data_IF_112274074463
#
_entry.id   IF_112274074463
#
_cell.length_a   1.000
_cell.length_b   1.000
_cell.length_c   1.000
_cell.angle_alpha   90.00
_cell.angle_beta   90.00
_cell.angle_gamma   90.00
#
_symmetry.space_group_name_H-M   'P 1'
#
loop_
_entity.id
_entity.type
_entity.pdbx_description
1 polymer ?
#
# COMPACT_ATOMS: atom_id res chain seq x y z
N UNK A 1 -10.51 7.00 -6.18
CA UNK A 1 -9.75 8.07 -6.60
C UNK A 1 -7.92 7.02 -6.03
N UNK A 2 -7.51 7.03 -7.03
CA UNK A 2 -6.17 6.47 -6.70
C UNK A 2 -4.87 7.03 -7.83
N UNK A 3 -3.49 7.19 -6.97
CA UNK A 3 -2.60 7.76 -8.13
C UNK A 3 -2.20 6.33 -8.98
N UNK A 4 -1.36 6.31 -9.52
CA UNK A 4 -0.49 5.72 -10.66
C UNK A 4 0.60 6.06 -11.08
N UNK A 5 1.84 5.85 -10.31
CA UNK A 5 3.08 6.08 -10.34
C UNK A 5 3.95 5.63 -10.80
N UNK A 6 3.68 4.50 -11.15
CA UNK A 6 4.67 3.27 -11.75
C UNK A 6 4.55 3.41 -13.23
N UNK A 7 5.78 3.36 -14.14
CA UNK A 7 7.32 3.86 -14.01
C UNK A 7 7.50 5.04 -13.52
N UNK A 8 7.12 5.93 -14.43
CA UNK A 8 7.54 7.40 -14.87
C UNK A 8 6.77 8.74 -14.52
N UNK A 9 5.57 8.06 -13.77
CA UNK A 9 4.23 8.80 -14.20
C UNK A 9 4.01 9.62 -12.99
N UNK A 10 4.87 9.69 -11.98
CA UNK A 10 4.55 10.41 -10.53
C UNK A 10 4.78 12.09 -10.91
N UNK A 11 5.30 12.57 -12.44
CA UNK A 11 5.62 13.53 -12.45
C UNK A 11 4.36 14.41 -13.31
N UNK A 12 3.49 13.40 -13.46
CA UNK A 12 2.56 13.76 -14.00
C UNK A 12 0.86 14.62 -12.62
N UNK A 13 1.51 14.45 -11.44
CA UNK A 13 0.64 14.51 -10.59
C UNK A 13 1.38 15.99 -9.41
N UNK A 14 2.54 15.62 -9.57
CA UNK A 14 3.17 16.63 -8.64
C UNK A 14 4.70 16.72 -9.24
N UNK A 15 5.19 17.36 -9.04
CA UNK A 15 6.70 18.24 -9.78
C UNK A 15 7.22 17.37 -9.07
N UNK A 16 8.48 16.44 -9.49
CA UNK A 16 9.54 15.82 -8.38
C UNK A 16 10.71 15.15 -9.85
N UNK A 17 11.88 15.01 -9.37
CA UNK A 17 12.63 14.21 -10.27
C UNK A 17 11.99 12.47 -10.56
N UNK A 18 11.80 12.00 -11.84
CA UNK A 18 11.25 11.28 -11.78
C UNK A 18 11.76 9.92 -12.08
N UNK A 19 13.18 9.73 -11.10
CA UNK A 19 14.02 8.55 -11.53
C UNK A 19 13.93 8.11 -9.98
N UNK A 20 14.40 6.39 -10.29
CA UNK A 20 14.12 5.46 -9.13
C UNK A 20 15.33 5.59 -8.35
N UNK A 21 16.09 6.15 -8.73
CA UNK A 21 17.21 6.11 -7.77
C UNK A 21 17.25 7.68 -7.05
N UNK A 22 16.31 8.66 -7.10
CA UNK A 22 16.17 9.99 -6.10
C UNK A 22 14.96 9.37 -5.08
N UNK A 23 15.92 9.78 -3.68
CA UNK A 23 14.74 9.17 -2.55
C UNK A 23 14.69 10.02 -2.12
N UNK A 24 13.13 10.26 -1.61
CA UNK A 24 12.62 11.50 -0.62
C UNK A 24 11.91 10.50 0.33
N UNK A 25 12.08 11.29 1.50
CA UNK A 25 10.92 11.67 2.51
C UNK A 25 9.38 12.34 1.76
N UNK A 26 8.29 11.69 2.16
CA UNK A 26 7.16 12.25 1.85
C UNK A 26 6.20 12.79 2.78
N UNK A 27 5.12 13.72 2.81
CA UNK A 27 3.85 13.58 3.82
C UNK A 27 3.11 13.84 2.75
N UNK A 28 1.65 13.72 2.99
CA UNK A 28 0.59 13.44 1.88
C UNK A 28 -0.90 14.62 3.18
N UNK A 29 -1.44 15.45 3.14
CA UNK A 29 -2.25 15.74 3.27
C UNK A 29 -3.34 15.96 2.71
N UNK A 30 -4.68 15.03 2.98
CA UNK A 30 -5.70 14.47 1.57
C UNK A 30 -7.00 14.92 2.55
N UNK A 31 -7.91 15.97 1.84
CA UNK A 31 -8.88 15.79 2.38
C UNK A 31 -9.97 15.67 1.28
N UNK A 32 -10.92 14.87 2.03
CA UNK A 32 -11.64 14.21 1.45
C UNK A 32 -13.22 14.41 1.63
N UNK A 33 -14.45 13.65 1.12
CA UNK A 33 -15.62 13.95 2.01
C UNK A 33 -16.08 12.59 3.27
N UNK A 34 -16.61 12.65 4.30
CA UNK A 34 -16.50 12.31 5.67
C UNK A 34 -16.81 10.87 4.91
N UNK A 35 -17.24 10.16 3.85
CA UNK A 35 -17.71 8.71 3.76
C UNK A 35 -16.49 7.92 2.95
N UNK A 36 -15.58 8.73 2.67
CA UNK A 36 -14.23 7.82 2.11
C UNK A 36 -13.12 7.78 3.55
N UNK A 37 -12.14 7.14 3.25
CA UNK A 37 -10.50 6.92 3.80
C UNK A 37 -9.72 6.83 2.48
N UNK A 38 -8.69 7.33 3.43
CA UNK A 38 -7.48 7.81 2.70
C UNK A 38 -6.02 6.86 2.65
N UNK A 39 -5.94 6.17 2.08
CA UNK A 39 -4.60 4.92 2.49
C UNK A 39 -3.15 5.72 1.18
N UNK A 40 -2.28 5.61 2.19
CA UNK A 40 -1.08 6.46 1.56
C UNK A 40 0.22 5.74 1.91
N UNK A 41 1.73 6.00 1.66
CA UNK A 41 2.83 5.76 2.51
C UNK A 41 2.64 5.65 4.06
N UNK A 42 3.17 5.46 4.50
CA UNK A 42 4.07 5.64 6.03
C UNK A 42 2.89 5.24 7.04
N UNK A 43 3.55 6.23 8.07
CA UNK A 43 2.49 6.08 9.33
C UNK A 43 1.78 7.23 9.26
N UNK A 44 0.06 7.21 9.61
CA UNK A 44 -1.16 7.89 9.77
C UNK A 44 -0.99 8.63 11.01
N UNK A 45 -0.59 10.21 10.85
CA UNK A 45 0.05 11.04 11.98
C UNK A 45 -1.39 11.87 12.32
N UNK A 46 -2.54 11.99 11.93
CA UNK A 46 -3.66 12.80 12.14
C UNK A 46 -4.62 12.37 11.39
N UNK A 47 -5.59 12.28 11.66
CA UNK A 47 -7.11 12.11 10.86
C UNK A 47 -7.51 13.44 11.74
N UNK A 48 -8.59 14.28 10.77
CA UNK A 48 -9.18 15.75 11.54
C UNK A 48 -10.65 15.99 10.95
N UNK A 49 -11.69 15.79 11.19
CA UNK A 49 -12.87 16.20 10.58
C UNK A 49 -13.21 17.56 10.87
N UNK A 50 -13.99 17.95 9.42
CA UNK A 50 -14.44 19.13 9.33
C UNK A 50 -16.12 18.88 8.95
N UNK A 51 -17.20 18.88 9.87
CA UNK A 51 -18.35 18.20 10.37
C UNK A 51 -19.43 19.46 9.31
N UNK A 52 -19.05 20.46 9.41
CA UNK A 52 -19.34 21.79 8.99
C UNK A 52 -18.85 21.98 7.43
N UNK A 53 -18.00 21.20 7.01
CA UNK A 53 -17.76 21.05 5.60
C UNK A 53 -18.08 19.65 5.36
N UNK A 54 -18.10 18.96 5.99
CA UNK A 54 -18.77 17.55 5.87
C UNK A 54 -17.64 16.97 4.99
N UNK A 55 -16.04 17.42 5.51
CA UNK A 55 -14.94 16.94 5.41
C UNK A 55 -14.02 16.26 6.10
N UNK A 56 -12.88 15.27 6.24
CA UNK A 56 -12.10 14.56 6.61
C UNK A 56 -10.98 14.69 5.87
N UNK A 57 -9.59 15.29 6.88
CA UNK A 57 -8.34 15.65 6.28
C UNK A 57 -7.49 13.94 6.87
N UNK A 58 -6.58 13.69 6.16
CA UNK A 58 -5.70 12.96 6.86
C UNK A 58 -4.38 13.05 6.60
N UNK A 59 -3.56 13.06 7.38
CA UNK A 59 -2.17 13.27 7.16
C UNK A 59 -1.36 11.95 7.22
N UNK A 60 -0.39 11.85 6.40
CA UNK A 60 0.36 10.82 6.35
C UNK A 60 1.88 10.98 6.43
N UNK A 61 2.41 10.03 6.62
CA UNK A 61 4.15 10.42 6.97
C UNK A 61 5.02 9.34 6.29
N UNK A 62 5.52 9.38 5.36
CA UNK A 62 6.98 8.10 4.93
C UNK A 62 7.99 9.07 5.74
N UNK A 63 8.34 8.86 6.65
CA UNK A 63 9.77 9.22 7.63
C UNK A 63 11.23 8.86 6.76
N UNK A 64 10.99 7.54 6.19
CA UNK A 64 12.04 6.67 5.66
C UNK A 64 11.97 7.23 3.80
N UNK A 65 13.41 7.54 3.55
CA UNK A 65 13.33 8.02 2.24
C UNK A 65 13.04 6.55 1.36
N UNK A 66 12.44 6.65 0.04
CA UNK A 66 11.93 5.50 -0.69
C UNK A 66 11.97 6.28 -2.17
N UNK A 67 11.88 5.90 -3.22
CA UNK A 67 11.94 6.44 -4.62
C UNK A 67 10.52 6.98 -5.09
N UNK A 68 10.78 8.20 -5.74
CA UNK A 68 9.33 9.20 -5.91
C UNK A 68 8.32 8.26 -6.86
N UNK A 69 8.27 6.89 -7.53
CA UNK A 69 7.43 6.24 -8.40
C UNK A 69 6.72 5.12 -7.16
N UNK A 70 7.33 5.37 -6.20
CA UNK A 70 6.75 4.54 -5.31
C UNK A 70 5.56 5.43 -4.24
N UNK A 71 5.62 6.64 -4.88
CA UNK A 71 4.72 7.63 -3.77
C UNK A 71 2.62 7.28 -4.27
N UNK A 72 2.12 6.88 -3.19
CA UNK A 72 0.90 6.58 -3.52
C UNK A 72 -0.06 7.25 -2.32
N UNK A 73 -1.33 7.10 -3.01
CA UNK A 73 -1.99 7.81 -2.30
C UNK A 73 -3.85 6.89 -3.25
N UNK A 74 -4.62 6.59 -2.48
CA UNK A 74 -6.01 6.21 -2.52
C UNK A 74 -7.21 6.38 -1.82
N UNK A 75 -8.07 7.19 -2.15
CA UNK A 75 -9.12 7.45 -1.64
C UNK A 75 -10.83 7.11 -2.38
N UNK A 76 -11.54 6.12 -1.35
CA UNK A 76 -12.76 5.39 -1.70
C UNK A 76 -13.13 4.97 -0.20
N UNK A 77 -14.35 4.21 -0.07
CA UNK A 77 -15.39 4.17 1.04
C UNK A 77 -14.62 2.69 1.37
N UNK A 78 -13.73 2.77 2.00
CA UNK A 78 -12.76 1.36 2.38
C UNK A 78 -13.60 0.93 4.12
N UNK A 79 -13.47 -0.24 4.18
CA UNK A 79 -13.07 -0.90 4.94
C UNK A 79 -11.70 -1.11 5.27
N UNK A 80 -11.45 -1.02 6.62
CA UNK A 80 -10.00 -1.84 7.04
C UNK A 80 -10.03 -2.50 7.59
N UNK A 81 -9.44 -3.47 7.13
CA UNK A 81 -9.60 -5.08 8.37
C UNK A 81 -8.18 -5.03 8.56
N UNK A 82 -7.66 -4.91 10.21
CA UNK A 82 -6.79 -5.07 10.82
C UNK A 82 -6.00 -6.19 10.71
N UNK A 83 -4.80 -6.53 11.41
CA UNK A 83 -3.95 -7.84 11.17
C UNK A 83 -2.79 -7.05 11.76
N UNK A 84 -1.81 -8.05 12.26
CA UNK A 84 -0.14 -7.34 12.31
C UNK A 84 0.58 -8.78 12.47
N UNK A 85 2.19 -8.31 11.91
CA UNK A 85 3.18 -9.21 12.47
C UNK A 85 4.18 -8.63 13.56
N UNK A 86 3.87 -9.21 14.80
CA UNK A 86 4.69 -8.50 16.26
C UNK A 86 3.20 -7.08 16.16
N UNK A 87 4.42 -6.48 16.45
CA UNK A 87 4.08 -4.82 16.69
C UNK A 87 4.02 -3.92 15.27
N UNK A 88 4.25 -4.84 14.05
CA UNK A 88 4.09 -4.34 13.13
C UNK A 88 2.85 -3.98 12.57
N UNK A 89 2.18 -3.07 11.80
CA UNK A 89 0.59 -2.74 11.64
C UNK A 89 0.81 -3.63 10.21
N UNK A 90 -0.18 -4.29 10.12
CA UNK A 90 -0.53 -5.18 8.52
C UNK A 90 -2.25 -4.62 8.76
N UNK A 91 -2.76 -3.98 7.35
CA UNK A 91 -3.63 -3.43 7.20
C UNK A 91 -4.53 -4.17 5.76
N UNK A 92 -5.45 -4.24 5.87
CA UNK A 92 -6.41 -5.00 4.33
C UNK A 92 -7.28 -4.18 3.99
N UNK A 93 -7.47 -2.89 3.21
CA UNK A 93 -8.37 -1.38 2.59
C UNK A 93 -9.00 -2.16 1.31
N UNK A 94 -10.34 -2.71 1.99
CA UNK A 94 -11.00 -3.19 0.85
C UNK A 94 -12.45 -2.73 0.47
N UNK A 95 -12.86 -2.59 -0.66
CA UNK A 95 -14.48 -2.73 -0.73
C UNK A 95 -15.67 -2.76 0.23
N UNK A 96 -16.53 -2.19 0.44
CA UNK A 96 -17.16 -3.00 1.80
C UNK A 96 -17.89 -4.26 1.44
N UNK A 97 -17.96 -4.39 -0.21
CA UNK A 97 -18.44 -6.04 -0.85
C UNK A 97 -17.53 -6.88 -0.81
N UNK A 98 -16.38 -6.45 -0.18
CA UNK A 98 -15.01 -7.40 -0.20
C UNK A 98 -14.75 -7.67 1.04
N UNK A 99 -15.61 -7.24 2.33
CA UNK A 99 -15.29 -7.07 3.43
C UNK A 99 -14.68 -8.35 4.03
N UNK A 100 -15.69 -9.27 3.98
CA UNK A 100 -15.50 -10.96 4.33
C UNK A 100 -14.42 -11.45 2.96
N UNK A 101 -13.76 -11.01 2.45
CA UNK A 101 -12.40 -11.52 1.52
C UNK A 101 -11.49 -11.46 2.06
N UNK A 102 -11.27 -10.21 2.41
CA UNK A 102 -9.86 -9.55 3.23
C UNK A 102 -8.91 -10.35 3.65
N UNK A 103 -9.58 -11.20 4.78
CA UNK A 103 -8.96 -11.97 5.71
C UNK A 103 -8.61 -13.44 5.03
N UNK A 104 -9.81 -14.14 3.92
CA UNK A 104 -9.04 -14.97 2.90
C UNK A 104 -7.95 -14.32 1.77
N UNK A 105 -7.98 -13.73 1.36
CA UNK A 105 -7.30 -13.36 0.64
C UNK A 105 -5.86 -12.76 0.54
N UNK A 106 -5.68 -12.17 1.88
CA UNK A 106 -4.31 -11.19 2.47
C UNK A 106 -4.03 -11.91 3.48
N UNK A 107 -4.81 -13.07 4.47
CA UNK A 107 -4.72 -13.08 6.22
C UNK A 107 -3.31 -13.89 6.11
N UNK A 108 -2.54 -14.62 4.96
CA UNK A 108 -0.72 -15.41 5.46
C UNK A 108 0.06 -14.11 4.77
N UNK A 109 -0.50 -12.52 5.28
CA UNK A 109 0.59 -11.67 5.03
C UNK A 109 1.34 -11.12 6.16
N UNK A 110 1.25 -11.84 7.63
CA UNK A 110 2.07 -11.56 9.08
C UNK A 110 3.04 -12.71 8.83
N UNK A 111 2.64 -14.02 7.93
CA UNK A 111 3.67 -15.33 7.64
C UNK A 111 4.52 -14.85 6.66
N UNK A 112 4.05 -14.56 5.39
CA UNK A 112 5.12 -13.87 4.89
C UNK A 112 6.33 -12.74 5.07
N UNK A 113 5.74 -11.91 5.64
CA UNK A 113 6.69 -11.29 6.18
C UNK A 113 7.79 -12.15 6.56
N UNK A 114 7.23 -12.71 8.41
CA UNK A 114 8.14 -13.50 9.14
C UNK A 114 9.21 -14.17 8.01
N UNK A 115 8.62 -15.05 7.01
CA UNK A 115 9.50 -15.60 6.02
C UNK A 115 10.41 -14.46 5.13
N UNK A 116 10.17 -13.72 4.68
CA UNK A 116 11.11 -12.56 3.99
C UNK A 116 12.06 -11.96 4.67
N UNK A 117 11.56 -12.10 6.30
CA UNK A 117 12.50 -11.28 7.16
C UNK A 117 13.77 -12.48 7.23
N UNK A 118 13.30 -13.61 7.27
CA UNK A 118 14.36 -14.94 7.70
C UNK A 118 15.29 -15.05 6.50
N UNK A 119 14.68 -15.32 5.00
CA UNK A 119 15.02 -15.71 4.12
C UNK A 119 16.30 -14.33 3.21
N UNK A 120 15.39 -13.01 3.65
CA UNK A 120 16.53 -11.78 3.47
C UNK A 120 18.12 -11.61 4.14
N UNK A 121 17.38 -12.06 5.66
CA UNK A 121 18.12 -11.43 6.76
C UNK A 121 18.25 -9.80 6.93
N UNK A 122 16.95 -9.72 6.34
CA UNK A 122 16.41 -7.95 7.06
C UNK A 122 15.40 -7.80 7.48
N UNK A 123 15.00 -7.61 8.85
CA UNK A 123 13.80 -7.10 8.93
C UNK A 123 12.98 -6.22 7.93
N UNK A 124 11.42 -6.42 7.73
CA UNK A 124 10.52 -5.10 7.35
C UNK A 124 10.81 -3.95 7.73
N UNK A 125 11.22 -3.02 6.69
CA UNK A 125 11.73 -1.69 7.08
C UNK A 125 10.84 -0.64 7.16
N UNK A 126 9.71 -0.75 7.17
CA UNK A 126 8.91 0.21 7.01
C UNK A 126 7.62 0.49 8.13
N UNK A 127 7.20 1.94 8.17
CA UNK A 127 6.22 1.43 9.94
C UNK A 127 5.19 1.08 9.81
N UNK A 128 4.33 0.32 8.55
CA UNK A 128 3.49 -0.45 8.14
C UNK A 128 2.99 -1.46 7.23
N UNK A 129 2.48 -2.50 6.75
CA UNK A 129 2.14 -2.10 5.72
C UNK A 129 0.83 -2.65 5.36
N UNK A 130 0.34 -1.88 4.24
CA UNK A 130 -1.12 -1.96 3.61
C UNK A 130 -1.39 -2.60 2.26
N UNK A 131 -2.31 -3.12 2.17
CA UNK A 131 -2.67 -3.68 1.09
C UNK A 131 -4.03 -3.15 0.61
N UNK A 132 -4.02 -2.70 -0.33
CA UNK A 132 -5.52 -1.36 -0.76
C UNK A 132 -5.87 -1.34 -1.91
N UNK A 133 -6.99 -1.84 -2.02
CA UNK A 133 -7.70 -2.57 -3.59
C UNK A 133 -8.03 -1.28 -4.12
N UNK A 134 -7.57 -1.16 -5.42
CA UNK A 134 -7.97 -0.85 -6.22
C UNK A 134 -8.63 -1.34 -8.13
N UNK A 135 -9.39 -0.06 -8.28
CA UNK A 135 -9.97 -1.27 -9.66
C UNK A 135 -9.61 -1.53 -10.72
N UNK A 136 -8.29 -0.84 -10.83
CA UNK A 136 -7.63 -1.68 -11.86
C UNK A 136 -6.24 -2.13 -11.81
N UNK A 137 -5.32 -2.18 -12.74
CA UNK A 137 -3.74 -2.73 -13.04
C UNK A 137 -3.71 -4.67 -12.31
N UNK A 138 -2.90 -5.13 -11.78
CA UNK A 138 -2.47 -6.11 -10.63
C UNK A 138 -2.00 -5.75 -9.58
N UNK A 139 -0.88 -5.92 -9.02
CA UNK A 139 -0.05 -5.30 -8.01
C UNK A 139 0.51 -4.22 -8.59
N UNK A 140 1.40 -3.10 -7.73
CA UNK A 140 1.88 -2.01 -7.43
C UNK A 140 2.46 -1.93 -6.01
N UNK A 141 3.77 -1.64 -5.99
CA UNK A 141 4.56 -2.05 -5.18
C UNK A 141 5.03 -0.92 -4.15
N UNK A 142 3.65 0.24 -4.23
CA UNK A 142 4.57 1.64 -3.72
C UNK A 142 4.98 1.18 -1.97
N UNK A 143 5.52 2.00 -1.73
CA UNK A 143 6.57 1.32 -0.47
C UNK A 143 5.20 1.76 1.14
N UNK A 144 5.03 0.71 1.80
CA UNK A 144 4.27 0.35 2.78
C UNK A 144 2.90 0.23 2.57
N UNK A 145 2.69 0.90 1.40
CA UNK A 145 0.65 1.07 1.02
C UNK A 145 0.22 0.50 -0.41
N UNK A 146 1.12 -0.91 -0.49
CA UNK A 146 0.58 -1.67 -2.19
C UNK A 146 -1.01 -1.56 -2.62
N UNK A 147 -0.76 -1.24 -3.90
CA UNK A 147 -1.86 -1.39 -4.31
C UNK A 147 -2.26 -2.22 -5.16
N UNK A 148 -3.21 -2.75 -5.10
CA UNK A 148 -3.93 -4.67 -5.09
C UNK A 148 -5.12 -4.13 -5.99
N UNK A 149 -5.29 -4.77 -7.53
CA UNK A 149 -6.43 -4.57 -7.95
C UNK A 149 -7.58 -5.89 -6.86
N UNK A 150 -8.81 -4.87 -7.15
CA UNK A 150 -9.72 -5.90 -6.14
C UNK A 150 -10.23 -7.02 -6.97
N UNK A 151 -9.49 -7.72 -8.06
CA UNK A 151 -10.39 -8.76 -8.67
C UNK A 151 -9.50 -9.65 -8.08
N UNK A 152 -8.28 -9.99 -7.43
CA UNK A 152 -7.37 -10.74 -6.71
C UNK A 152 -8.41 -11.69 -5.44
N UNK A 153 -9.80 -10.72 -5.18
CA UNK A 153 -10.59 -11.47 -3.94
C UNK A 153 -10.85 -11.89 -3.69
N UNK A 154 -10.96 -13.41 -3.35
CA UNK A 154 -11.17 -14.49 -3.28
C UNK A 154 -11.82 -14.88 -1.53
N UNK A 155 -13.33 -15.78 -1.59
CA UNK A 155 -13.54 -16.35 -0.10
C UNK A 155 -12.78 -17.30 -0.12
N UNK A 156 -13.06 -17.80 1.19
CA UNK A 156 -13.17 -19.46 1.92
C UNK A 156 -12.87 -20.56 0.84
N UNK A 157 -13.93 -20.79 -0.28
CA UNK A 157 -14.37 -21.80 -0.91
C UNK A 157 -13.64 -21.99 -2.11
N UNK A 158 -13.11 -20.89 -2.71
CA UNK A 158 -12.65 -20.53 -3.66
C UNK A 158 -10.70 -20.34 -3.54
N UNK A 159 -10.13 -20.04 -2.62
CA UNK A 159 -8.88 -19.45 -1.90
C UNK A 159 -8.24 -21.27 -2.41
N UNK A 160 -8.76 -22.57 -2.57
CA UNK A 160 -7.49 -23.23 -2.86
C UNK A 160 -7.45 -23.95 -4.74
N UNK A 161 -8.18 -22.81 -4.79
CA UNK A 161 -8.28 -23.20 -6.78
C UNK A 161 -7.64 -21.65 -7.12
N UNK A 162 -8.25 -20.65 -6.83
CA UNK A 162 -7.75 -19.52 -7.11
C UNK A 162 -6.91 -18.29 -6.36
N UNK A 163 -5.90 -19.06 -5.86
CA UNK A 163 -5.36 -18.44 -4.35
C UNK A 163 -4.19 -16.94 -5.02
N UNK A 164 -4.93 -15.74 -4.14
CA UNK A 164 -3.87 -14.79 -4.20
C UNK A 164 -2.74 -14.91 -3.88
N UNK A 165 -1.83 -16.09 -3.24
CA UNK A 165 -0.74 -16.27 -2.85
C UNK A 165 0.37 -15.40 -3.41
N UNK A 166 0.54 -15.74 -4.91
CA UNK A 166 1.61 -15.65 -6.08
C UNK A 166 1.63 -13.90 -5.70
N UNK A 167 0.24 -13.13 -5.94
CA UNK A 167 0.53 -11.68 -6.35
C UNK A 167 1.24 -11.29 -5.02
N UNK A 168 0.37 -11.49 -3.98
CA UNK A 168 0.47 -10.92 -2.73
C UNK A 168 1.78 -11.06 -1.87
N UNK A 169 2.47 -11.89 -2.17
CA UNK A 169 4.11 -12.63 -1.87
C UNK A 169 4.77 -11.89 -2.63
N UNK A 170 4.52 -11.81 -4.14
CA UNK A 170 5.24 -10.29 -5.10
C UNK A 170 5.33 -9.19 -4.85
N UNK A 171 4.05 -8.61 -4.68
CA UNK A 171 3.98 -7.25 -4.22
C UNK A 171 5.01 -6.90 -2.81
N UNK A 172 4.42 -7.99 -1.91
CA UNK A 172 5.31 -7.50 -0.35
C UNK A 172 7.00 -8.01 -0.63
N UNK A 173 7.37 -9.01 -1.44
CA UNK A 173 8.75 -8.63 -1.64
C UNK A 173 9.38 -7.99 -2.01
N UNK A 174 8.88 -7.21 -2.96
CA UNK A 174 9.22 -5.87 -3.48
C UNK A 174 9.73 -4.46 -2.19
N UNK A 175 8.69 -4.72 -1.21
CA UNK A 175 9.04 -4.08 0.21
C UNK A 175 10.54 -3.75 0.35
N UNK A 176 11.19 -4.96 0.13
CA UNK A 176 12.73 -5.04 0.16
C UNK A 176 13.66 -4.99 -0.99
N UNK A 177 13.22 -5.46 -2.09
CA UNK A 177 13.82 -5.67 -3.69
C UNK A 177 12.94 -4.77 -4.79
N UNK A 178 12.97 -3.55 -4.97
CA UNK A 178 12.38 -2.57 -5.45
C UNK A 178 12.23 -1.29 -4.60
N UNK A 179 11.63 -1.16 -3.14
CA UNK A 179 11.50 -0.26 -2.52
C UNK A 179 12.96 0.20 -1.56
N UNK A 180 13.48 -0.53 -0.94
CA UNK A 180 14.58 -0.45 -0.39
C UNK A 180 15.78 -0.54 -0.77
N UNK A 181 16.05 -1.65 -1.59
CA UNK A 181 17.23 -1.98 -2.48
C UNK A 181 16.95 -1.30 -4.31
N UNK A 182 16.80 -0.44 -4.63
CA UNK A 182 15.96 0.05 -5.42
C UNK A 182 17.04 0.47 -6.98
N UNK A 183 16.83 0.23 -8.35
CA UNK A 183 17.38 0.21 -9.27
C UNK A 183 18.08 1.33 -9.28
N UNK A 184 19.03 1.64 -10.62
CA UNK A 184 19.67 2.60 -10.75
C UNK A 184 18.66 3.97 -11.82
N UNK A 185 18.41 2.79 -12.85
CA UNK A 185 17.70 3.25 -13.55
C UNK A 185 16.73 2.38 -14.22
N UNK A 186 15.62 2.76 -14.89
CA UNK A 186 14.80 1.72 -15.90
C UNK A 186 15.57 0.91 -16.51
N UNK A 187 16.73 1.34 -17.30
CA UNK A 187 17.48 0.77 -18.10
C UNK A 187 18.58 -0.70 -17.51
N UNK A 188 18.10 -0.73 -16.36
CA UNK A 188 19.29 -1.80 -15.49
C UNK A 188 18.11 -3.30 -14.93
#
# INVERSE_FOLDING_TARGET
VFSDSWPDKVHHWFPCFDYPNDKVTNEILATVTADLKVGANGRLVSVVENKAAGTVTYHWSQDLPHSTYLIFLAAAPYVVVHDAYGTLPVNYWVYPQDEKKASPTYGKTPQMIEYFNRTFGYNYPWQKYDQISVPSGGGAESTSATAMTHRIMVDEKNEPEFSAIGIVSHELAHQWWGDLITLRSWAH
#
